data_IF_805873718938
#
_entry.id   IF_805873718938
#
_cell.length_a   1.000
_cell.length_b   1.000
_cell.length_c   1.000
_cell.angle_alpha   90.00
_cell.angle_beta   90.00
_cell.angle_gamma   90.00
#
_symmetry.space_group_name_H-M   'P 1'
#
loop_
_entity.id
_entity.type
_entity.pdbx_description
1 polymer ?
#
# COMPACT_ATOMS: atom_id res chain seq x y z
N UNK A 1 17.39 -12.73 -2.71
CA UNK A 1 19.32 -12.54 -3.44
C UNK A 1 20.06 -12.70 -2.56
N UNK A 2 20.81 -13.52 -2.40
CA UNK A 2 21.54 -13.96 -1.26
C UNK A 2 22.78 -12.52 -1.35
N UNK A 3 23.00 -12.31 0.15
CA UNK A 3 23.78 -10.89 0.11
C UNK A 3 25.01 -11.35 0.30
N UNK A 4 25.90 -12.15 -0.22
CA UNK A 4 27.21 -12.65 -0.14
C UNK A 4 28.05 -11.88 0.33
N UNK A 5 28.05 -10.34 0.08
CA UNK A 5 28.77 -9.14 0.70
C UNK A 5 28.32 -8.37 2.13
N UNK A 6 27.31 -9.05 2.76
CA UNK A 6 26.56 -9.08 3.73
C UNK A 6 26.58 -9.97 5.29
N UNK A 7 27.10 -11.63 5.07
CA UNK A 7 27.04 -12.52 5.45
C UNK A 7 27.42 -12.17 7.20
N UNK A 8 28.73 -11.32 7.21
CA UNK A 8 28.79 -11.28 8.31
C UNK A 8 28.30 -10.43 9.37
N UNK A 9 27.33 -9.20 8.80
CA UNK A 9 26.34 -8.37 9.79
C UNK A 9 25.31 -9.49 10.05
N UNK A 10 24.79 -10.24 8.88
CA UNK A 10 23.31 -10.95 9.10
C UNK A 10 24.15 -11.99 10.26
N UNK A 11 25.40 -12.44 10.39
CA UNK A 11 25.28 -13.57 11.46
C UNK A 11 25.57 -12.92 12.58
N UNK A 12 25.95 -11.47 12.72
CA UNK A 12 26.26 -10.66 13.96
C UNK A 12 24.62 -10.41 14.31
N UNK A 13 23.70 -10.18 13.73
CA UNK A 13 22.55 -10.13 14.01
C UNK A 13 21.74 -11.34 14.49
N UNK A 14 22.44 -12.41 13.80
CA UNK A 14 21.74 -13.96 14.30
C UNK A 14 22.38 -14.17 15.55
N UNK A 15 23.43 -13.99 15.57
CA UNK A 15 24.26 -13.99 17.28
C UNK A 15 23.12 -13.13 18.21
N UNK A 16 23.11 -11.98 18.35
CA UNK A 16 22.57 -11.28 18.89
C UNK A 16 20.62 -11.75 19.24
N UNK A 17 19.92 -12.44 18.22
CA UNK A 17 19.04 -12.62 18.37
C UNK A 17 18.50 -14.16 19.14
N UNK A 18 19.95 -14.82 19.44
CA UNK A 18 20.12 -15.90 19.95
C UNK A 18 20.37 -15.77 21.32
N UNK A 19 21.02 -14.77 21.91
CA UNK A 19 21.25 -14.02 22.70
C UNK A 19 20.53 -13.62 23.58
N UNK A 20 19.64 -13.17 22.95
CA UNK A 20 18.03 -12.80 23.49
C UNK A 20 17.57 -13.50 24.49
N UNK A 21 17.59 -14.94 24.96
CA UNK A 21 17.84 -15.77 26.11
C UNK A 21 17.69 -14.93 27.36
N UNK A 22 18.92 -14.43 27.07
CA UNK A 22 19.66 -14.02 28.52
C UNK A 22 19.42 -12.70 29.13
N UNK A 23 18.31 -11.93 27.67
CA UNK A 23 18.31 -10.47 28.29
C UNK A 23 18.08 -9.95 26.92
N UNK A 24 17.34 -8.69 26.99
CA UNK A 24 16.95 -7.87 25.77
C UNK A 24 18.67 -7.30 25.17
N UNK A 25 18.53 -7.18 23.80
CA UNK A 25 19.43 -6.63 22.71
C UNK A 25 18.87 -5.18 22.35
N UNK A 26 20.22 -5.01 21.73
CA UNK A 26 20.16 -3.83 20.98
C UNK A 26 20.87 -3.51 19.67
N UNK A 27 20.69 -3.65 18.58
CA UNK A 27 22.04 -3.14 17.58
C UNK A 27 21.36 -2.28 16.71
N UNK A 28 22.56 -1.45 16.36
CA UNK A 28 22.31 -0.34 15.78
C UNK A 28 23.42 -0.25 14.44
N UNK A 29 22.20 -0.22 13.73
CA UNK A 29 23.01 -0.26 11.90
C UNK A 29 23.32 0.95 11.59
N UNK A 30 24.19 1.29 11.23
CA UNK A 30 24.59 2.76 10.69
C UNK A 30 25.43 2.70 9.76
N UNK A 31 25.32 3.64 8.50
CA UNK A 31 26.15 3.68 7.48
C UNK A 31 25.63 4.69 6.46
N UNK A 32 25.78 5.17 5.65
CA UNK A 32 25.92 6.07 4.46
C UNK A 32 24.13 5.78 3.98
N UNK A 33 23.47 7.06 3.74
CA UNK A 33 22.71 6.88 2.44
C UNK A 33 23.09 6.49 1.87
N UNK A 34 21.55 4.93 1.57
CA UNK A 34 21.81 4.48 0.02
C UNK A 34 22.55 3.10 -0.19
N UNK A 35 23.94 2.93 1.32
CA UNK A 35 24.76 1.63 1.70
C UNK A 35 23.94 0.12 1.71
N UNK A 36 22.63 0.19 1.46
CA UNK A 36 22.29 -0.90 2.02
C UNK A 36 21.21 -1.27 3.13
N UNK A 37 20.97 -0.33 4.67
CA UNK A 37 20.82 -0.59 5.56
C UNK A 37 19.45 -1.19 5.57
N UNK A 38 18.30 -0.66 5.08
CA UNK A 38 17.01 -1.27 5.14
C UNK A 38 17.43 -2.97 4.51
N UNK A 39 18.09 -2.95 3.02
CA UNK A 39 18.30 -4.43 2.51
C UNK A 39 18.72 -5.53 3.74
N UNK A 40 19.84 -4.76 4.36
CA UNK A 40 20.22 -5.71 5.78
C UNK A 40 19.42 -6.03 6.48
N UNK A 41 18.62 -4.99 6.82
CA UNK A 41 17.47 -5.33 7.90
C UNK A 41 16.44 -6.50 7.26
N UNK A 42 16.10 -5.95 6.46
CA UNK A 42 14.81 -6.28 5.87
C UNK A 42 14.99 -8.01 5.33
N UNK A 43 16.58 -8.53 5.35
CA UNK A 43 16.90 -9.60 5.02
C UNK A 43 17.18 -10.43 6.42
N UNK A 44 17.76 -9.56 7.28
CA UNK A 44 17.67 -10.47 8.37
C UNK A 44 16.12 -10.75 9.10
N UNK A 45 15.22 -9.74 9.32
CA UNK A 45 13.88 -10.23 9.56
C UNK A 45 13.10 -11.34 8.82
N UNK A 46 13.71 -11.33 7.24
CA UNK A 46 13.24 -12.70 6.49
C UNK A 46 13.87 -13.85 7.13
N UNK A 47 14.74 -14.23 7.79
CA UNK A 47 15.66 -14.96 8.15
C UNK A 47 15.42 -15.09 9.51
N UNK A 48 15.02 -14.56 10.17
CA UNK A 48 14.02 -15.05 11.81
C UNK A 48 13.48 -16.12 11.53
N UNK A 49 12.60 -15.83 10.72
CA UNK A 49 11.41 -17.17 10.61
C UNK A 49 10.34 -17.16 11.71
N UNK A 50 10.20 -18.26 12.06
CA UNK A 50 9.66 -18.80 13.20
C UNK A 50 10.52 -18.53 14.98
N UNK A 51 11.69 -17.89 14.74
CA UNK A 51 12.08 -17.98 15.89
C UNK A 51 11.84 -16.67 16.78
N UNK A 52 11.42 -15.82 15.99
CA UNK A 52 10.75 -14.66 16.77
C UNK A 52 9.78 -13.56 15.49
N UNK A 53 9.18 -12.81 16.28
CA UNK A 53 7.83 -12.11 15.91
C UNK A 53 8.75 -10.81 15.34
N UNK A 54 8.85 -10.47 14.50
CA UNK A 54 9.53 -8.96 14.11
C UNK A 54 8.24 -7.78 13.99
N UNK A 55 8.45 -6.49 14.31
CA UNK A 55 7.88 -5.19 14.18
C UNK A 55 8.01 -4.46 14.02
N UNK A 56 7.87 -3.62 12.71
CA UNK A 56 8.60 -2.53 11.92
C UNK A 56 8.17 -1.71 12.33
N UNK A 57 8.76 -0.81 12.32
CA UNK A 57 8.89 1.03 12.90
C UNK A 57 9.48 1.50 12.09
N UNK A 58 8.74 2.59 10.73
CA UNK A 58 9.83 3.04 9.91
C UNK A 58 10.31 4.59 10.21
N UNK A 59 11.09 5.21 9.74
CA UNK A 59 11.37 6.68 10.00
C UNK A 59 10.57 7.34 8.68
N UNK A 60 10.32 8.22 9.65
CA UNK A 60 9.55 9.64 8.80
C UNK A 60 10.42 10.21 7.88
N UNK A 61 10.24 10.61 6.69
CA UNK A 61 10.35 11.57 5.69
C UNK A 61 10.51 12.60 5.73
N UNK A 62 9.29 13.11 6.80
CA UNK A 62 9.40 14.44 6.91
C UNK A 62 9.88 15.39 7.66
N UNK A 63 9.79 16.94 6.87
CA UNK A 63 11.08 17.91 7.30
C UNK A 63 10.43 18.02 9.16
N UNK A 64 8.77 17.26 9.68
CA UNK A 64 8.76 17.29 11.24
C UNK A 64 8.30 16.02 11.27
N UNK A 65 9.51 14.92 12.10
CA UNK A 65 8.70 13.53 11.98
C UNK A 65 7.68 13.80 12.77
N UNK A 66 6.42 12.67 12.75
CA UNK A 66 5.01 12.49 13.32
C UNK A 66 5.58 12.33 15.04
N UNK A 67 5.40 12.40 15.60
CA UNK A 67 5.47 12.49 17.09
C UNK A 67 5.07 10.59 17.27
N UNK A 68 6.04 10.24 17.93
CA UNK A 68 6.15 7.98 18.39
C UNK A 68 5.69 7.95 16.98
N UNK A 69 5.94 8.22 15.72
CA UNK A 69 5.85 7.82 14.43
C UNK A 69 5.96 6.02 14.33
N UNK A 70 7.34 5.79 14.40
CA UNK A 70 7.66 4.29 14.81
C UNK A 70 6.33 3.62 15.79
N UNK A 71 6.23 3.58 16.65
CA UNK A 71 4.97 3.00 17.69
C UNK A 71 3.93 2.95 16.80
N UNK A 72 3.79 4.04 16.09
CA UNK A 72 2.31 3.87 15.01
C UNK A 72 1.87 2.78 14.24
N UNK A 73 3.40 2.61 13.51
CA UNK A 73 3.73 1.29 12.56
C UNK A 73 3.60 0.27 13.37
N UNK A 74 4.14 0.27 14.79
CA UNK A 74 4.11 -1.31 15.18
C UNK A 74 2.59 -1.30 16.04
N UNK A 75 2.21 -0.74 16.28
CA UNK A 75 0.59 -0.37 16.99
C UNK A 75 -0.32 -0.69 15.60
N UNK A 76 -0.17 -0.35 14.35
CA UNK A 76 -1.44 -1.39 13.87
C UNK A 76 -0.89 -2.61 13.12
N UNK A 77 0.57 -2.74 13.06
CA UNK A 77 0.76 -4.51 13.63
C UNK A 77 0.24 -5.30 14.38
N UNK A 78 0.33 -5.00 15.49
CA UNK A 78 -0.08 -5.35 16.60
C UNK A 78 -1.79 -5.60 17.19
N UNK A 79 -2.60 -4.25 16.88
CA UNK A 79 -3.67 -3.65 17.22
C UNK A 79 -3.45 -3.71 18.96
N UNK A 80 -4.45 -4.12 19.65
CA UNK A 80 -4.51 -3.93 20.65
C UNK A 80 -4.34 -2.84 22.23
N UNK A 81 -3.77 -3.02 23.04
CA UNK A 81 -3.47 -2.06 23.89
C UNK A 81 -2.91 -0.89 23.32
N UNK A 82 -1.93 -1.29 22.55
CA UNK A 82 -1.02 0.10 21.92
C UNK A 82 -1.16 0.56 20.86
N UNK A 83 -2.13 0.00 19.84
CA UNK A 83 -2.51 0.53 19.25
C UNK A 83 -4.04 1.36 19.20
N UNK A 84 -4.72 1.31 20.74
CA UNK A 84 -5.77 2.12 20.86
C UNK A 84 -5.50 3.27 21.58
N UNK A 85 -4.33 3.23 22.53
CA UNK A 85 -3.04 4.28 23.21
C UNK A 85 -2.71 5.17 22.54
N UNK A 86 -2.06 4.30 21.20
CA UNK A 86 -1.89 5.59 20.41
C UNK A 86 -3.03 6.40 19.78
N UNK A 87 -4.26 6.43 19.38
CA UNK A 87 -5.17 6.71 18.98
C UNK A 87 -6.23 8.12 19.46
N UNK A 88 -5.86 7.38 21.09
CA UNK A 88 -6.61 8.29 21.93
C UNK A 88 -5.80 8.99 22.71
N UNK A 89 -4.73 9.39 22.32
CA UNK A 89 -4.15 10.28 22.52
C UNK A 89 -3.02 10.09 23.70
N UNK A 90 -3.04 8.85 24.32
CA UNK A 90 -2.68 8.32 26.00
C UNK A 90 -1.45 8.86 25.89
N UNK A 91 -1.18 9.31 27.35
CA UNK A 91 0.43 9.59 27.70
C UNK A 91 1.14 8.57 27.76
N UNK A 92 2.54 9.15 27.73
CA UNK A 92 4.11 8.68 27.78
C UNK A 92 3.73 7.58 28.75
N UNK A 93 3.46 7.11 29.31
CA UNK A 93 3.58 5.90 30.48
C UNK A 93 2.64 4.97 30.18
N UNK A 94 1.45 5.20 29.72
CA UNK A 94 0.21 4.21 29.49
C UNK A 94 0.87 3.75 27.92
N UNK A 95 1.77 4.75 27.18
CA UNK A 95 2.29 4.04 25.97
C UNK A 95 3.65 3.43 26.39
N UNK A 96 4.20 3.82 27.14
CA UNK A 96 5.14 2.68 27.49
C UNK A 96 4.82 1.41 28.11
N UNK A 97 3.68 1.48 28.93
CA UNK A 97 3.17 -0.16 29.64
C UNK A 97 2.86 -0.85 28.51
N UNK A 98 1.76 -0.25 27.66
CA UNK A 98 1.38 -1.04 26.04
C UNK A 98 2.43 -1.25 25.14
N UNK A 99 3.45 -0.82 25.25
CA UNK A 99 4.47 -1.22 24.40
C UNK A 99 5.63 -2.34 25.13
N UNK A 100 5.90 -2.07 26.12
CA UNK A 100 6.41 -3.34 27.17
C UNK A 100 5.85 -4.25 27.17
N UNK A 101 4.31 -4.72 26.74
CA UNK A 101 3.36 -5.45 27.38
C UNK A 101 3.39 -6.78 26.79
N UNK A 102 3.27 -7.89 27.20
CA UNK A 102 3.13 -8.99 26.73
C UNK A 102 2.37 -9.64 25.50
N UNK A 103 1.17 -8.45 24.88
CA UNK A 103 0.31 -8.45 23.92
C UNK A 103 0.68 -7.44 22.38
N UNK A 104 1.93 -7.54 22.08
CA UNK A 104 2.55 -7.14 20.88
C UNK A 104 2.65 -8.07 19.79
N UNK A 105 1.88 -9.27 20.12
CA UNK A 105 1.73 -10.38 19.46
C UNK A 105 1.22 -9.63 18.03
N UNK A 106 1.85 -9.89 16.77
CA UNK A 106 1.57 -9.46 14.98
C UNK A 106 -0.08 -10.18 15.12
N UNK A 107 -1.06 -9.44 14.64
CA UNK A 107 -2.17 -9.86 14.39
C UNK A 107 -1.84 -10.65 13.56
N UNK A 108 -2.18 -12.15 13.69
CA UNK A 108 -2.11 -13.69 12.93
C UNK A 108 -3.03 -13.45 12.08
N UNK A 109 -2.44 -13.27 10.98
CA UNK A 109 -3.34 -13.52 9.62
C UNK A 109 -3.38 -15.04 9.35
N UNK A 110 -4.21 -15.80 8.96
CA UNK A 110 -4.11 -17.34 9.04
C UNK A 110 -3.10 -17.40 8.14
N UNK A 111 -2.55 -18.79 8.60
CA UNK A 111 -1.78 -18.91 7.82
C UNK A 111 -1.67 -20.27 6.49
N UNK A 112 -2.66 -21.07 7.00
CA UNK A 112 -3.40 -21.49 6.38
C UNK A 112 -4.61 -20.82 5.83
N UNK A 113 -4.69 -20.66 4.45
CA UNK A 113 -5.67 -19.81 4.06
C UNK A 113 -5.75 -20.33 2.32
N UNK A 114 -6.96 -20.96 1.41
CA UNK A 114 -7.14 -21.34 0.65
C UNK A 114 -6.84 -20.38 -0.35
N UNK A 115 -7.14 -19.03 0.11
CA UNK A 115 -6.58 -18.27 -1.17
C UNK A 115 -4.75 -17.85 -1.11
N UNK A 116 -4.19 -18.53 -0.32
CA UNK A 116 -3.03 -18.34 -0.23
C UNK A 116 -2.18 -19.20 -1.46
N UNK A 117 -2.83 -20.11 -1.81
CA UNK A 117 -2.27 -21.08 -2.55
C UNK A 117 -2.28 -20.67 -3.70
N UNK A 118 -3.54 -20.33 -4.38
CA UNK A 118 -4.01 -19.82 -5.32
C UNK A 118 -3.02 -18.94 -6.00
N UNK A 119 -2.79 -17.79 -5.01
CA UNK A 119 -1.87 -16.68 -5.06
C UNK A 119 -0.48 -17.06 -5.43
N UNK A 120 0.12 -18.17 -4.49
CA UNK A 120 1.25 -18.82 -4.91
C UNK A 120 1.45 -19.06 -6.04
N UNK A 121 0.73 -20.10 -6.41
CA UNK A 121 0.82 -20.62 -7.98
C UNK A 121 0.71 -19.46 -8.96
N UNK A 122 -0.12 -18.38 -9.02
CA UNK A 122 -0.09 -17.48 -9.75
C UNK A 122 0.80 -16.69 -10.05
N UNK A 123 1.47 -16.22 -8.84
CA UNK A 123 2.36 -15.10 -8.95
C UNK A 123 3.89 -15.24 -7.60
N UNK A 124 3.84 -16.07 -7.65
CA UNK A 124 4.83 -16.69 -6.59
C UNK A 124 5.03 -16.26 -4.78
N UNK A 125 4.41 -15.32 -4.93
CA UNK A 125 3.76 -15.10 -3.69
C UNK A 125 2.55 -14.80 -3.22
N UNK A 126 2.62 -14.21 -1.72
CA UNK A 126 1.37 -13.87 -1.08
C UNK A 126 1.53 -12.20 -1.06
N UNK A 127 0.55 -11.38 -1.37
CA UNK A 127 0.53 -10.07 -1.25
C UNK A 127 -0.22 -9.94 -0.42
N UNK A 128 0.54 -8.87 0.59
CA UNK A 128 0.44 -8.40 1.18
C UNK A 128 -0.98 -8.08 2.22
N UNK A 129 -2.20 -7.23 0.88
CA UNK A 129 -3.37 -7.46 1.26
C UNK A 129 -4.22 -8.55 1.44
N UNK A 130 -3.86 -9.49 1.09
CA UNK A 130 -4.32 -10.93 0.72
C UNK A 130 -4.42 -11.35 2.15
N UNK A 131 -3.12 -11.28 3.15
CA UNK A 131 -3.24 -11.69 4.20
C UNK A 131 -4.54 -11.06 5.26
N UNK A 132 -4.85 -10.03 4.76
CA UNK A 132 -6.05 -9.49 5.84
C UNK A 132 -7.20 -9.81 5.15
N UNK A 133 -7.07 -9.58 3.77
CA UNK A 133 -8.49 -10.31 3.14
C UNK A 133 -8.77 -11.95 3.47
N UNK A 134 -7.83 -12.50 3.59
CA UNK A 134 -8.17 -14.24 4.16
C UNK A 134 -8.71 -14.32 5.68
N UNK A 135 -9.09 -13.02 6.12
CA UNK A 135 -10.03 -13.33 7.68
C UNK A 135 -11.33 -13.35 7.34
N UNK A 136 -11.70 -13.18 5.89
CA UNK A 136 -13.03 -12.99 5.18
C UNK A 136 -13.05 -13.11 3.79
N UNK A 137 -12.57 -14.44 3.73
CA UNK A 137 -12.30 -14.91 2.22
C UNK A 137 -13.41 -15.14 1.27
N UNK A 138 -14.67 -15.27 2.01
CA UNK A 138 -15.92 -15.43 0.95
C UNK A 138 -16.38 -13.72 0.71
N UNK A 139 -15.79 -12.91 1.70
CA UNK A 139 -16.09 -11.28 0.81
C UNK A 139 -15.35 -10.68 -0.07
N UNK A 140 -13.79 -11.58 0.14
CA UNK A 140 -12.77 -11.31 -0.90
C UNK A 140 -13.67 -11.81 -2.46
N UNK A 141 -13.93 -12.70 -2.25
CA UNK A 141 -14.19 -13.45 -3.59
C UNK A 141 -15.60 -13.27 -4.24
N UNK A 142 -16.44 -12.35 -3.28
CA UNK A 142 -17.40 -11.77 -3.73
C UNK A 142 -17.10 -10.00 -4.30
N UNK A 143 -16.09 -9.84 -3.77
CA UNK A 143 -15.50 -8.50 -4.26
C UNK A 143 -14.69 -9.08 -5.76
N UNK A 144 -13.82 -9.73 -5.90
CA UNK A 144 -13.03 -10.38 -7.08
C UNK A 144 -14.21 -10.44 -8.18
N UNK A 145 -15.46 -11.25 -7.75
CA UNK A 145 -16.25 -11.26 -9.32
C UNK A 145 -16.36 -9.82 -9.45
N UNK A 146 -17.42 -8.88 -8.44
CA UNK A 146 -17.15 -7.70 -8.72
C UNK A 146 -16.65 -6.97 -9.52
N UNK A 147 -15.07 -6.87 -9.35
CA UNK A 147 -13.91 -6.13 -9.81
C UNK A 147 -13.61 -6.35 -11.38
N UNK A 148 -14.11 -8.07 -11.34
CA UNK A 148 -13.55 -8.31 -12.97
C UNK A 148 -14.84 -7.93 -13.80
N UNK A 149 -15.64 -7.82 -13.31
CA UNK A 149 -17.29 -7.69 -14.20
C UNK A 149 -17.25 -6.23 -14.43
N UNK A 150 -16.60 -5.35 -13.01
CA UNK A 150 -16.17 -3.88 -13.76
C UNK A 150 -15.41 -3.80 -14.19
N UNK A 151 -14.41 -4.24 -14.57
CA UNK A 151 -13.00 -4.07 -15.15
C UNK A 151 -13.37 -4.09 -16.84
N UNK A 152 -13.96 -5.74 -16.89
CA UNK A 152 -14.69 -6.47 -18.21
C UNK A 152 -15.54 -5.12 -19.20
N UNK A 153 -16.21 -4.47 -18.24
CA UNK A 153 -17.38 -3.41 -19.04
C UNK A 153 -16.96 -2.13 -19.37
N UNK A 154 -14.64 -2.17 -19.13
CA UNK A 154 -14.08 -0.67 -20.03
C UNK A 154 -12.90 -1.48 -20.88
N UNK A 155 -12.06 -0.47 -21.28
CA UNK A 155 -10.72 -0.66 -22.27
C UNK A 155 -9.67 -0.45 -20.77
N UNK A 156 -8.57 -1.76 -20.85
CA UNK A 156 -7.90 -1.74 -20.04
C UNK A 156 -7.12 -0.36 -19.47
N UNK A 157 -6.96 0.00 -20.60
CA UNK A 157 -6.06 1.32 -20.09
C UNK A 157 -7.01 2.58 -19.55
N UNK A 158 -8.00 2.54 -19.94
CA UNK A 158 -8.92 3.74 -19.22
C UNK A 158 -9.02 3.17 -17.97
N UNK A 159 -9.43 1.68 -17.61
CA UNK A 159 -9.81 1.41 -16.21
C UNK A 159 -8.63 1.75 -15.50
N UNK A 160 -7.16 1.12 -16.13
CA UNK A 160 -6.01 1.69 -15.09
C UNK A 160 -5.91 2.88 -15.09
N UNK A 161 -5.83 4.04 -15.68
CA UNK A 161 -6.21 5.42 -15.79
C UNK A 161 -6.83 5.82 -14.59
N UNK A 162 -8.57 5.53 -14.58
CA UNK A 162 -9.23 5.62 -13.81
C UNK A 162 -8.92 5.46 -12.24
N UNK A 163 -8.66 3.96 -12.54
CA UNK A 163 -8.14 3.23 -10.89
C UNK A 163 -7.11 4.35 -10.06
N UNK A 164 -5.91 4.59 -11.10
CA UNK A 164 -4.35 5.01 -10.69
C UNK A 164 -5.07 6.50 -10.17
N UNK A 165 -5.67 7.19 -10.76
CA UNK A 165 -6.03 8.89 -10.47
C UNK A 165 -7.37 8.52 -9.24
N UNK A 166 -8.16 7.63 -8.73
CA UNK A 166 -8.48 7.57 -8.05
C UNK A 166 -7.68 6.97 -6.62
N UNK A 167 -7.08 6.07 -6.77
CA UNK A 167 -5.95 5.66 -5.26
C UNK A 167 -5.01 6.96 -5.39
N UNK A 168 -4.69 7.95 -6.24
CA UNK A 168 -3.70 8.91 -5.94
C UNK A 168 -4.83 9.91 -5.21
N UNK A 169 -6.09 9.89 -5.51
CA UNK A 169 -6.62 10.91 -4.53
C UNK A 169 -7.40 10.72 -3.78
N UNK A 170 -7.61 9.00 -3.09
CA UNK A 170 -7.83 8.56 -2.01
C UNK A 170 -6.26 7.89 -0.77
N UNK A 171 -5.17 8.69 -1.42
CA UNK A 171 -4.17 8.79 -0.68
C UNK A 171 -3.57 6.94 -0.83
N UNK A 172 -4.15 6.36 -1.45
CA UNK A 172 -3.52 4.98 -1.40
C UNK A 172 -2.27 4.38 -1.88
N UNK A 173 -1.19 4.52 -1.18
CA UNK A 173 -0.17 4.07 -1.85
C UNK A 173 0.09 2.39 -2.17
N UNK A 174 -0.72 1.24 -1.96
CA UNK A 174 -0.94 0.05 -2.45
C UNK A 174 -1.73 0.22 -3.54
N UNK A 175 -2.70 0.90 -4.01
CA UNK A 175 -3.74 0.66 -5.57
C UNK A 175 -2.83 1.56 -6.31
N UNK A 176 -2.26 2.96 -6.43
CA UNK A 176 -1.39 3.67 -6.67
C UNK A 176 -0.31 2.73 -7.34
N UNK A 177 0.47 2.03 -6.48
CA UNK A 177 1.51 1.24 -7.34
C UNK A 177 1.36 0.01 -7.97
N UNK A 178 0.57 -0.81 -7.69
CA UNK A 178 0.16 -1.95 -8.43
C UNK A 178 -0.44 -1.27 -9.58
N UNK A 179 -1.74 -0.08 -9.90
CA UNK A 179 -2.20 0.21 -10.97
C UNK A 179 -1.11 0.96 -12.19
N UNK A 180 -0.20 1.68 -11.53
CA UNK A 180 1.26 2.05 -11.96
C UNK A 180 2.10 0.87 -12.67
N UNK A 181 2.13 0.04 -12.29
CA UNK A 181 2.73 -1.10 -12.35
C UNK A 181 2.29 -1.92 -13.56
N UNK A 182 1.11 -2.02 -13.43
CA UNK A 182 0.16 -2.41 -15.32
C UNK A 182 0.11 -0.90 -16.11
N UNK A 183 -0.04 0.30 -15.77
CA UNK A 183 0.54 1.05 -16.93
C UNK A 183 2.18 1.04 -17.76
N UNK A 184 3.16 1.08 -16.60
CA UNK A 184 4.26 1.10 -16.99
C UNK A 184 4.81 -0.44 -18.00
N UNK A 185 4.16 -1.48 -17.67
CA UNK A 185 4.24 -2.93 -18.42
C UNK A 185 3.77 -2.74 -19.69
N UNK A 186 2.04 -1.97 -20.08
CA UNK A 186 1.51 -2.45 -20.73
C UNK A 186 1.47 -1.07 -22.14
N UNK A 187 1.43 0.26 -21.43
CA UNK A 187 0.75 1.04 -21.79
C UNK A 187 1.83 2.55 -22.09
N UNK A 188 2.74 3.17 -21.44
CA UNK A 188 3.41 3.97 -20.71
C UNK A 188 4.78 3.24 -20.37
N UNK A 189 6.00 4.38 -21.29
CA UNK A 189 7.18 4.64 -20.09
C UNK A 189 7.21 5.08 -18.88
N UNK A 190 8.19 5.32 -18.32
CA UNK A 190 8.24 6.33 -17.12
C UNK A 190 7.83 7.57 -17.19
N UNK A 191 8.53 8.32 -18.28
CA UNK A 191 8.29 9.48 -18.70
C UNK A 191 7.09 9.92 -18.91
N UNK A 192 6.51 9.32 -19.75
CA UNK A 192 4.81 9.48 -19.99
C UNK A 192 4.06 8.86 -18.66
N UNK A 193 4.02 8.35 -18.01
CA UNK A 193 2.80 7.86 -16.49
C UNK A 193 3.63 8.92 -15.51
N UNK A 194 4.93 9.57 -15.24
CA UNK A 194 5.07 10.78 -14.88
C UNK A 194 4.61 11.89 -14.61
N UNK A 195 4.80 12.09 -16.24
CA UNK A 195 4.14 13.55 -16.69
C UNK A 195 2.40 13.67 -16.69
N UNK A 196 1.70 11.87 -16.91
CA UNK A 196 0.58 11.91 -16.90
C UNK A 196 0.03 12.07 -15.15
N UNK A 197 0.75 11.91 -14.25
CA UNK A 197 0.61 11.81 -12.71
C UNK A 197 0.77 13.24 -12.70
N UNK A 198 1.19 14.04 -13.14
CA UNK A 198 2.23 15.55 -12.26
C UNK A 198 0.89 16.49 -13.37
N UNK A 199 1.32 16.45 -14.53
CA UNK A 199 -0.08 17.16 -15.46
C UNK A 199 -0.20 16.64 -16.69
N UNK A 200 -1.57 15.84 -16.33
CA UNK A 200 -2.40 14.79 -17.10
C UNK A 200 -2.70 15.54 -18.64
N UNK A 201 -2.88 17.14 -18.36
CA UNK A 201 -3.95 18.04 -19.48
C UNK A 201 -2.19 18.47 -20.58
N UNK A 202 -1.00 18.38 -20.03
CA UNK A 202 0.44 18.23 -20.81
C UNK A 202 0.71 17.33 -21.28
N UNK A 203 0.48 16.06 -20.53
CA UNK A 203 0.80 14.97 -20.96
C UNK A 203 0.42 13.97 -22.38
N UNK A 204 -0.15 14.93 -22.97
CA UNK A 204 -0.18 13.87 -24.36
C UNK A 204 -1.12 13.17 -24.42
N UNK A 205 -2.66 13.33 -23.65
CA UNK A 205 -3.46 12.55 -23.22
C UNK A 205 -4.52 13.21 -24.30
N UNK A 206 -5.42 12.07 -24.71
CA UNK A 206 -6.17 12.51 -25.66
C UNK A 206 -7.11 12.74 -24.64
N UNK A 207 -7.96 14.24 -24.77
CA UNK A 207 -8.94 15.00 -24.71
C UNK A 207 -10.27 14.53 -23.70
N UNK A 208 -10.66 13.36 -23.93
CA UNK A 208 -11.59 12.12 -23.31
C UNK A 208 -11.31 11.66 -22.48
N UNK A 209 -9.67 10.86 -22.01
CA UNK A 209 -9.01 10.38 -21.34
C UNK A 209 -8.99 11.39 -19.76
N UNK A 210 -8.34 12.71 -20.23
CA UNK A 210 -8.53 14.06 -19.32
C UNK A 210 -9.60 14.39 -18.64
N UNK A 211 -10.62 14.57 -19.37
CA UNK A 211 -12.14 14.21 -18.69
C UNK A 211 -12.43 13.26 -17.94
N UNK A 212 -12.09 12.12 -18.41
CA UNK A 212 -12.15 10.88 -17.70
C UNK A 212 -11.76 10.91 -16.51
N UNK A 213 -10.07 11.22 -15.81
CA UNK A 213 -9.35 11.17 -15.14
C UNK A 213 -9.75 12.44 -14.08
N UNK A 214 -10.22 13.30 -14.86
CA UNK A 214 -10.78 14.73 -13.95
C UNK A 214 -12.50 14.68 -13.35
N UNK A 215 -13.34 13.50 -14.18
CA UNK A 215 -14.40 13.29 -13.53
C UNK A 215 -14.26 11.99 -12.10
N UNK A 216 -12.72 11.27 -12.67
CA UNK A 216 -12.48 9.68 -11.44
C UNK A 216 -12.17 10.69 -10.59
N UNK A 217 -11.03 11.33 -10.15
CA UNK A 217 -10.80 12.39 -9.24
C UNK A 217 -11.99 12.80 -8.57
N UNK A 218 -12.65 13.48 -9.22
CA UNK A 218 -13.94 14.25 -8.72
C UNK A 218 -14.69 13.36 -8.06
N UNK A 219 -15.36 11.89 -8.39
CA UNK A 219 -15.78 10.96 -7.76
C UNK A 219 -15.26 10.26 -6.57
N UNK A 220 -14.02 10.13 -6.63
CA UNK A 220 -12.51 9.97 -5.45
C UNK A 220 -12.68 10.86 -4.38
N UNK A 221 -12.86 12.21 -4.78
CA UNK A 221 -13.14 12.90 -3.26
C UNK A 221 -14.24 12.87 -2.76
N UNK A 222 -15.10 13.14 -3.59
CA UNK A 222 -16.62 13.18 -3.25
C UNK A 222 -17.60 13.39 -4.06
N UNK A 223 -18.64 12.07 -4.14
CA UNK A 223 -19.39 11.52 -4.74
C UNK A 223 -20.39 12.23 -4.99
N UNK A 224 -21.01 13.23 -3.64
CA UNK A 224 -21.81 13.61 -3.50
C UNK A 224 -21.88 15.24 -4.06
N UNK A 225 -20.67 15.27 -4.58
CA UNK A 225 -20.48 16.76 -5.24
C UNK A 225 -20.49 16.71 -7.07
N UNK A 226 -20.68 15.65 -7.48
CA UNK A 226 -21.09 15.53 -8.71
C UNK A 226 -22.02 16.21 -9.60
N UNK A 227 -22.10 16.73 -10.53
CA UNK A 227 -23.29 17.77 -11.03
C UNK A 227 -23.70 17.14 -12.39
N UNK A 228 -24.57 17.12 -13.24
CA UNK A 228 -25.40 16.81 -14.25
C UNK A 228 -24.09 17.62 -15.24
N UNK A 229 -23.36 18.99 -14.75
CA UNK A 229 -22.47 19.76 -16.20
C UNK A 229 -21.61 18.57 -16.02
N UNK A 230 -20.89 17.73 -15.07
CA UNK A 230 -19.89 17.10 -14.87
C UNK A 230 -19.83 15.71 -16.29
N UNK A 231 -21.25 15.18 -15.93
CA UNK A 231 -21.79 14.34 -16.70
C UNK A 231 -21.77 14.63 -17.84
N UNK A 232 -22.00 16.00 -18.67
CA UNK A 232 -22.35 16.76 -19.79
C UNK A 232 -21.00 16.68 -20.39
N UNK A 233 -19.75 17.15 -19.80
CA UNK A 233 -18.49 17.30 -20.37
C UNK A 233 -18.00 16.03 -20.97
N UNK A 234 -18.39 14.89 -20.17
CA UNK A 234 -17.88 13.79 -20.33
C UNK A 234 -18.81 12.87 -21.70
N UNK A 235 -20.13 13.26 -21.49
CA UNK A 235 -21.25 12.99 -22.99
C UNK A 235 -20.82 14.04 -24.25
N UNK A 236 -19.79 15.47 -23.74
CA UNK A 236 -19.70 15.82 -24.85
C UNK A 236 -17.90 15.35 -25.47
N UNK A 237 -17.78 14.55 -25.00
CA UNK A 237 -16.53 13.40 -25.38
C UNK A 237 -16.95 11.90 -25.97
N UNK A 238 -18.57 11.84 -26.58
CA UNK A 238 -19.06 10.64 -26.98
C UNK A 238 -19.07 9.51 -25.87
N UNK A 239 -18.69 10.11 -24.91
CA UNK A 239 -19.38 8.61 -23.61
C UNK A 239 -20.90 8.70 -23.16
N UNK A 240 -21.23 7.18 -23.53
CA UNK A 240 -22.50 7.20 -22.85
C UNK A 240 -22.76 6.76 -21.44
N UNK A 241 -24.24 6.76 -21.26
CA UNK A 241 -24.63 6.75 -19.72
C UNK A 241 -23.85 5.46 -18.87
N UNK A 242 -23.91 4.19 -20.03
CA UNK A 242 -23.08 3.08 -19.78
C UNK A 242 -21.74 3.65 -19.23
N UNK A 243 -20.99 3.87 -19.76
CA UNK A 243 -19.34 4.32 -20.06
C UNK A 243 -19.28 5.20 -18.74
N UNK A 244 -20.19 6.03 -18.65
CA UNK A 244 -19.99 6.87 -17.46
C UNK A 244 -20.45 6.27 -15.69
N UNK A 245 -21.22 5.84 -15.94
CA UNK A 245 -21.52 4.95 -14.91
C UNK A 245 -20.13 3.89 -14.44
N UNK A 246 -19.95 3.09 -15.61
CA UNK A 246 -18.54 2.67 -15.50
C UNK A 246 -17.50 3.06 -15.16
N UNK A 247 -17.31 4.18 -15.07
CA UNK A 247 -15.97 5.20 -14.71
C UNK A 247 -16.53 5.36 -12.71
N UNK A 248 -17.85 5.49 -12.61
CA UNK A 248 -18.01 5.63 -10.98
C UNK A 248 -18.05 3.98 -10.02
N UNK A 249 -18.25 3.27 -11.21
CA UNK A 249 -18.31 1.88 -10.28
C UNK A 249 -16.77 1.77 -10.34
N UNK A 250 -15.56 1.79 -11.03
CA UNK A 250 -14.58 1.72 -11.35
C UNK A 250 -14.03 2.50 -9.94
N UNK A 251 -14.30 3.66 -9.73
CA UNK A 251 -13.88 4.66 -8.62
C UNK A 251 -14.47 3.80 -7.20
N UNK A 252 -15.64 3.56 -7.25
CA UNK A 252 -16.05 3.04 -6.13
C UNK A 252 -15.48 1.98 -5.46
N UNK A 253 -15.38 1.02 -6.36
CA UNK A 253 -14.46 -0.74 -5.99
C UNK A 253 -13.69 0.04 -5.69
N UNK A 254 -12.96 0.81 -6.29
CA UNK A 254 -11.27 1.69 -5.60
C UNK A 254 -11.60 2.36 -4.06
N UNK A 255 -12.47 2.91 -4.15
CA UNK A 255 -12.70 3.37 -2.64
C UNK A 255 -12.79 2.62 -1.72
N UNK A 256 -13.87 1.17 -1.91
CA UNK A 256 -13.84 0.31 -0.84
C UNK A 256 -12.57 -0.59 -0.83
N UNK A 257 -11.83 -0.94 -2.14
CA UNK A 257 -10.47 -1.67 -1.69
C UNK A 257 -9.50 -1.01 -0.90
N UNK A 258 -9.06 0.45 -1.10
CA UNK A 258 -8.29 1.24 -1.00
C UNK A 258 -8.30 1.80 0.64
N UNK A 259 -9.95 1.89 0.77
CA UNK A 259 -10.18 2.37 1.99
C UNK A 259 -10.10 0.69 3.38
N UNK A 260 -10.27 -0.04 2.83
CA UNK A 260 -9.88 -1.24 3.69
C UNK A 260 -8.59 -1.68 3.79
N UNK A 261 -7.51 -1.04 2.64
CA UNK A 261 -5.98 -1.25 2.65
C UNK A 261 -5.63 -0.28 3.67
N UNK A 262 -5.73 1.27 3.39
CA UNK A 262 -5.58 1.89 4.36
C UNK A 262 -6.09 1.63 6.22
N UNK A 263 -7.11 1.61 6.39
CA UNK A 263 -7.77 1.57 7.30
C UNK A 263 -7.07 0.31 8.28
N UNK A 264 -6.88 -0.83 7.48
CA UNK A 264 -5.87 -2.21 8.01
C UNK A 264 -4.30 -1.75 8.16
N UNK A 265 -3.66 -0.68 8.03
CA UNK A 265 -1.99 -0.04 7.38
C UNK A 265 -1.75 -1.40 6.67
N UNK A 266 -2.45 -1.95 5.30
CA UNK A 266 -1.56 -2.57 4.14
C UNK A 266 -0.22 -2.54 3.83
N UNK A 267 0.72 -2.54 3.61
CA UNK A 267 1.78 -1.78 3.02
C UNK A 267 1.95 -3.13 1.73
N UNK A 268 2.10 -1.91 0.88
CA UNK A 268 2.28 -2.54 -0.62
C UNK A 268 3.53 -3.48 -0.56
N UNK A 269 3.60 -4.64 -1.33
CA UNK A 269 4.25 -5.74 -1.49
C UNK A 269 6.25 -5.01 -1.57
N UNK A 270 7.16 -6.22 -1.34
CA UNK A 270 8.63 -5.61 -2.18
C UNK A 270 8.57 -5.90 -3.84
N UNK A 271 7.77 -6.50 -4.56
CA UNK A 271 7.91 -6.47 -5.45
C UNK A 271 7.79 -5.03 -6.23
N UNK A 272 7.12 -4.26 -5.69
CA UNK A 272 6.88 -2.66 -6.01
C UNK A 272 7.94 -1.56 -5.71
N UNK A 273 9.58 -2.43 -5.34
CA UNK A 273 10.04 -1.61 -5.03
C UNK A 273 11.31 -1.54 -6.10
N UNK A 274 10.73 -2.64 -6.99
CA UNK A 274 11.58 -2.48 -9.01
C UNK A 274 10.86 -1.19 -9.51
N UNK A 275 9.51 -0.54 -8.90
CA UNK A 275 9.43 0.55 -9.79
C UNK A 275 10.47 1.55 -10.00
N UNK A 276 9.97 2.68 -11.08
CA UNK A 276 10.59 3.35 -10.88
C UNK A 276 10.29 4.39 -9.75
N UNK A 277 11.78 5.14 -9.17
CA UNK A 277 12.01 6.20 -8.28
C UNK A 277 10.87 7.08 -8.23
N UNK A 278 10.73 7.68 -9.29
CA UNK A 278 9.66 9.08 -9.66
C UNK A 278 8.11 8.47 -9.23
N UNK A 279 7.99 7.25 -10.21
CA UNK A 279 6.91 6.76 -9.73
C UNK A 279 6.20 6.21 -8.73
N UNK A 280 7.03 5.56 -7.43
CA UNK A 280 7.17 5.32 -6.41
C UNK A 280 6.78 6.88 -5.41
N UNK A 281 7.59 7.88 -5.52
CA UNK A 281 7.45 9.11 -4.52
C UNK A 281 6.14 9.65 -5.09
N UNK A 282 5.46 9.63 -6.16
CA UNK A 282 4.13 10.16 -6.13
C UNK A 282 3.14 9.17 -5.78
N UNK A 283 3.29 8.52 -4.88
CA UNK A 283 3.09 7.28 -4.17
C UNK A 283 3.07 7.51 -2.19
N UNK A 284 4.20 7.92 -2.45
CA UNK A 284 5.26 8.18 -1.39
C UNK A 284 4.82 8.85 -0.25
N UNK A 285 4.04 10.06 -0.39
CA UNK A 285 3.83 10.96 0.13
C UNK A 285 2.25 11.58 0.53
N UNK A 286 1.22 10.97 1.48
CA UNK A 286 0.43 12.03 2.50
C UNK A 286 0.45 10.90 3.45
N UNK A 287 0.93 11.02 4.67
CA UNK A 287 0.67 10.88 6.05
C UNK A 287 -0.51 10.57 5.92
N UNK A 288 -1.26 9.31 5.86
CA UNK A 288 -2.24 9.33 6.71
C UNK A 288 -2.78 9.47 8.04
N UNK A 289 -3.21 10.48 7.98
CA UNK A 289 -3.98 11.19 9.36
C UNK A 289 -4.84 9.88 9.64
N UNK A 290 -4.75 9.37 10.40
CA UNK A 290 -5.89 9.60 12.18
C UNK A 290 -4.87 8.42 13.39
#
# INVERSE_FOLDING_TARGET
MELWERSGQLELLGDLLRGTAHGGRVAVVAGEAGIGKSVLVTEFARRCGPAAWVLWGGCDRLITPRALGPLHDIGRQTGGALAERLSTGATQEELFTAFTGRDLRPRATPDESPLYEAERSARGYVPNYLRVLALRPEVYGAWLRLAEEVRAGMDLRRYELVTLTAARSLGSSYCGLAHAAVLLERFYDDTELRSIMTDRRDAGLAPVDVAVMDFADRVARDPTGVTEGDVAVLRGHGLTDADILQIVLAVCLRRFFSGVLSAVGAVPDPVFDGLPAGVRAAFGGTAETF
#
